data_IF_205925039774
#
_entry.id   IF_205925039774
#
_cell.length_a   1.000
_cell.length_b   1.000
_cell.length_c   1.000
_cell.angle_alpha   90.00
_cell.angle_beta   90.00
_cell.angle_gamma   90.00
#
_symmetry.space_group_name_H-M   'P 1'
#
loop_
_entity.id
_entity.type
_entity.pdbx_description
1 polymer ?
#
# COMPACT_ATOMS: atom_id res chain seq x y z
N UNK A 1 32.60 -8.22 -34.83
CA UNK A 1 32.80 -8.33 -33.24
C UNK A 1 31.26 -8.59 -32.70
N UNK A 2 31.19 -10.30 -31.91
CA UNK A 2 30.21 -10.73 -31.10
C UNK A 2 30.59 -10.05 -29.51
N UNK A 3 29.61 -8.99 -29.44
CA UNK A 3 29.22 -8.72 -28.09
C UNK A 3 29.11 -10.02 -27.14
N UNK A 4 29.97 -10.34 -26.58
CA UNK A 4 29.86 -11.27 -25.36
C UNK A 4 29.30 -10.43 -24.03
N UNK A 5 27.75 -10.67 -24.15
CA UNK A 5 26.98 -10.16 -22.65
C UNK A 5 28.18 -10.92 -21.51
N UNK A 6 27.93 -10.17 -20.44
CA UNK A 6 28.85 -10.74 -19.35
C UNK A 6 27.92 -12.23 -18.07
N UNK A 7 29.02 -13.17 -18.22
CA UNK A 7 28.25 -13.97 -17.51
C UNK A 7 27.58 -13.48 -16.16
N UNK A 8 26.26 -13.59 -15.99
CA UNK A 8 25.19 -13.34 -15.22
C UNK A 8 25.72 -14.42 -13.44
N UNK A 9 26.67 -13.89 -13.16
CA UNK A 9 26.85 -14.79 -11.67
C UNK A 9 27.08 -13.39 -10.55
N UNK A 10 25.96 -13.37 -9.66
CA UNK A 10 26.42 -12.85 -8.38
C UNK A 10 26.12 -11.12 -8.98
N UNK A 11 24.86 -10.56 -9.53
CA UNK A 11 23.85 -9.21 -9.18
C UNK A 11 22.94 -9.50 -8.41
N UNK A 12 22.97 -9.47 -6.64
CA UNK A 12 21.77 -9.42 -5.97
C UNK A 12 20.75 -8.64 -6.17
N UNK A 13 19.51 -9.64 -6.79
CA UNK A 13 18.31 -9.18 -6.77
C UNK A 13 17.91 -8.37 -6.56
N UNK A 14 17.97 -6.77 -6.29
CA UNK A 14 16.64 -6.08 -5.25
C UNK A 14 15.67 -7.01 -5.17
N UNK A 15 15.02 -7.63 -4.62
CA UNK A 15 13.59 -8.04 -4.53
C UNK A 15 12.45 -7.21 -3.81
N UNK A 16 11.85 -6.75 -4.45
CA UNK A 16 11.23 -6.04 -3.36
C UNK A 16 10.43 -7.05 -2.10
N UNK A 17 10.74 -6.16 -1.13
CA UNK A 17 9.83 -7.38 -0.15
C UNK A 17 8.49 -6.95 0.81
N UNK A 18 7.74 -7.42 1.07
CA UNK A 18 6.48 -6.81 1.40
C UNK A 18 6.67 -6.15 2.33
N UNK A 19 7.18 -5.87 3.11
CA UNK A 19 7.16 -4.56 4.01
C UNK A 19 7.76 -3.15 3.04
N UNK A 20 8.54 -3.17 2.02
CA UNK A 20 8.80 -1.96 1.29
C UNK A 20 7.93 -1.40 0.43
N UNK A 21 6.90 -2.63 -0.22
CA UNK A 21 5.91 -2.40 -0.81
C UNK A 21 4.44 -2.21 -0.02
N UNK A 22 4.32 -2.42 1.28
CA UNK A 22 3.38 -1.50 2.25
C UNK A 22 3.78 -0.78 2.75
N UNK A 23 5.07 0.18 3.43
CA UNK A 23 5.42 1.30 3.82
C UNK A 23 5.33 2.83 2.16
N UNK A 24 5.55 2.14 1.08
CA UNK A 24 5.63 2.98 -0.14
C UNK A 24 4.22 3.19 -0.31
N UNK A 25 2.96 2.22 -0.04
CA UNK A 25 1.75 2.21 -0.87
C UNK A 25 1.16 3.21 0.68
N UNK A 26 0.95 2.65 1.96
CA UNK A 26 0.50 2.87 2.97
C UNK A 26 0.46 4.72 3.00
N UNK A 27 1.78 5.26 2.45
CA UNK A 27 1.61 6.74 3.35
C UNK A 27 0.74 7.48 1.85
N UNK A 28 0.68 7.35 0.69
CA UNK A 28 -0.12 8.38 -0.66
C UNK A 28 -1.06 7.92 -0.14
N UNK A 29 -1.74 6.23 0.32
CA UNK A 29 -3.45 5.94 0.50
C UNK A 29 -3.39 7.18 1.79
N UNK A 30 -3.17 7.33 3.23
CA UNK A 30 -3.62 7.74 4.29
C UNK A 30 -3.29 9.72 3.80
N UNK A 31 -2.31 9.85 3.14
CA UNK A 31 -2.20 11.49 2.58
C UNK A 31 -3.80 11.65 1.94
N UNK A 32 -4.23 10.62 1.10
CA UNK A 32 -5.09 11.17 -0.13
C UNK A 32 -6.75 11.22 0.43
N UNK A 33 -6.84 10.13 1.68
CA UNK A 33 -8.02 9.39 1.62
C UNK A 33 -8.18 9.55 3.41
N UNK A 34 -9.03 9.79 3.28
CA UNK A 34 -9.64 10.50 5.12
C UNK A 34 -11.09 9.37 5.22
N UNK A 35 -10.94 8.56 5.98
CA UNK A 35 -11.80 7.64 6.83
C UNK A 35 -12.37 8.66 8.24
N UNK A 36 -13.45 8.94 8.15
CA UNK A 36 -13.76 9.52 9.89
C UNK A 36 -14.12 8.15 10.70
N UNK A 37 -13.09 8.01 11.30
CA UNK A 37 -12.94 6.58 12.55
C UNK A 37 -13.08 7.22 13.97
N UNK A 38 -14.24 6.28 14.62
CA UNK A 38 -14.07 7.10 15.78
C UNK A 38 -13.93 5.81 16.82
N UNK A 39 -13.35 6.10 17.99
CA UNK A 39 -12.55 5.39 18.86
C UNK A 39 -11.24 4.98 18.62
N UNK A 40 -10.41 3.98 18.77
CA UNK A 40 -9.39 3.44 18.86
C UNK A 40 -8.34 3.38 17.55
N UNK A 41 -9.39 2.73 16.35
CA UNK A 41 -8.26 2.78 15.15
C UNK A 41 -8.35 4.36 14.66
N UNK A 42 -7.58 4.02 13.71
CA UNK A 42 -6.93 5.00 12.93
C UNK A 42 -7.24 4.37 11.59
N UNK A 43 -7.25 5.78 10.57
CA UNK A 43 -7.52 4.98 9.25
C UNK A 43 -5.83 4.33 8.32
N UNK A 44 -4.57 4.84 9.40
CA UNK A 44 -3.76 4.66 8.86
C UNK A 44 -4.03 2.28 9.31
N UNK A 45 -4.28 2.01 10.33
CA UNK A 45 -4.71 0.58 10.58
C UNK A 45 -5.92 0.02 9.71
N UNK A 46 -6.52 0.72 9.46
CA UNK A 46 -7.34 -0.14 8.37
C UNK A 46 -6.53 -0.53 7.23
N UNK A 47 -5.89 0.85 6.51
CA UNK A 47 -5.28 0.88 4.94
C UNK A 47 -4.31 -0.07 5.61
N UNK A 48 -3.41 -0.19 6.14
CA UNK A 48 -2.19 -1.13 6.97
C UNK A 48 -2.70 -2.33 6.70
N UNK A 49 -4.54 -3.07 7.09
CA UNK A 49 -4.65 -4.42 6.87
C UNK A 49 -4.77 -4.38 5.83
N UNK A 50 -5.86 -3.73 4.83
CA UNK A 50 -5.95 -3.99 3.35
C UNK A 50 -4.73 -4.20 2.77
N UNK A 51 -3.31 -3.58 2.72
CA UNK A 51 -2.20 -3.65 1.95
C UNK A 51 -1.83 -4.43 2.29
N UNK A 52 -1.79 -4.84 3.85
CA UNK A 52 -0.79 -6.71 3.66
C UNK A 52 -1.67 -7.49 3.54
N UNK A 53 -3.08 -7.28 3.40
CA UNK A 53 -3.92 -8.61 2.60
C UNK A 53 -3.51 -8.77 1.22
N UNK A 54 -3.43 -7.36 0.39
CA UNK A 54 -2.98 -7.41 -0.63
C UNK A 54 -1.58 -7.43 -1.40
N UNK A 55 -0.58 -7.55 -0.56
CA UNK A 55 0.63 -8.24 -0.96
C UNK A 55 1.26 -9.43 -0.61
N UNK A 56 0.34 -9.69 0.53
CA UNK A 56 0.54 -11.12 0.78
C UNK A 56 -0.59 -12.35 0.04
N UNK A 57 -1.46 -11.77 -0.57
CA UNK A 57 -2.71 -12.31 -1.34
C UNK A 57 -3.11 -13.13 0.11
N UNK A 58 -3.35 -12.70 0.68
CA UNK A 58 -4.12 -13.40 2.06
C UNK A 58 -5.15 -12.95 2.13
N UNK A 59 -6.02 -13.73 3.13
CA UNK A 59 -7.30 -13.19 3.99
C UNK A 59 -6.72 -12.35 5.09
N UNK A 60 -8.12 -11.56 5.78
CA UNK A 60 -7.60 -10.78 7.16
C UNK A 60 -7.02 -11.77 8.39
N UNK A 61 -7.98 -13.25 8.24
CA UNK A 61 -7.39 -13.91 9.28
C UNK A 61 -6.05 -14.89 9.17
N UNK A 62 -5.21 -14.68 8.13
CA UNK A 62 -4.13 -15.26 7.58
C UNK A 62 -3.01 -14.59 7.82
N UNK A 63 -3.18 -13.05 7.51
CA UNK A 63 -2.29 -12.36 7.59
C UNK A 63 -2.42 -11.31 9.21
N UNK A 64 -2.98 -11.80 9.83
CA UNK A 64 -2.58 -11.80 11.48
C UNK A 64 -2.03 -12.79 12.24
N UNK A 65 -1.53 -13.81 11.35
CA UNK A 65 0.06 -14.59 11.97
C UNK A 65 1.45 -14.00 11.49
N UNK A 66 1.36 -12.87 10.54
CA UNK A 66 2.44 -12.25 9.87
C UNK A 66 2.83 -10.79 10.07
N UNK A 67 1.44 -10.28 10.45
CA UNK A 67 1.21 -8.53 10.93
C UNK A 67 0.46 -8.61 12.30
N UNK A 68 1.35 -7.47 12.82
CA UNK A 68 0.79 -7.10 14.22
C UNK A 68 -0.33 -6.54 13.60
N UNK A 69 -1.61 -5.89 14.59
CA UNK A 69 -2.57 -4.80 14.82
C UNK A 69 -3.11 -4.82 13.38
N UNK A 70 -3.76 -6.72 12.83
CA UNK A 70 -4.67 -6.39 11.75
C UNK A 70 -5.93 -6.55 12.42
N UNK A 71 -6.43 -5.18 11.19
CA UNK A 71 -8.30 -5.15 12.02
C UNK A 71 -9.00 -6.05 11.44
N UNK A 72 -10.11 -6.63 12.20
CA UNK A 72 -11.15 -7.58 11.64
C UNK A 72 -12.15 -6.84 10.78
N UNK A 73 -12.51 -7.86 10.16
CA UNK A 73 -13.43 -8.18 8.64
C UNK A 73 -14.32 -6.92 9.21
N UNK A 74 -14.99 -6.93 9.89
CA UNK A 74 -16.42 -6.18 10.31
C UNK A 74 -16.15 -5.09 10.20
N UNK A 75 -14.71 -4.26 11.18
CA UNK A 75 -14.28 -3.12 11.10
C UNK A 75 -13.93 -2.57 9.72
N UNK A 76 -13.49 -2.93 9.16
CA UNK A 76 -12.97 -3.24 7.34
C UNK A 76 -13.91 -2.49 6.66
N UNK A 77 -14.59 -3.57 6.50
CA UNK A 77 -16.37 -3.20 5.52
C UNK A 77 -16.73 -2.26 6.03
N UNK A 78 -16.99 -2.08 7.85
CA UNK A 78 -17.79 -0.88 8.19
C UNK A 78 -17.20 0.60 7.40
N UNK A 79 -15.77 0.40 8.56
CA UNK A 79 -15.18 1.71 7.53
C UNK A 79 -14.78 1.91 5.87
N UNK A 80 -14.98 1.40 4.92
CA UNK A 80 -14.89 1.10 4.11
C UNK A 80 -16.10 1.58 2.85
N UNK A 81 -17.08 1.09 3.67
CA UNK A 81 -18.68 1.33 3.58
C UNK A 81 -19.18 3.26 3.30
N UNK A 82 -18.08 3.98 3.89
CA UNK A 82 -17.81 5.35 4.09
C UNK A 82 -17.01 6.05 2.76
N UNK A 83 -16.36 5.23 1.79
CA UNK A 83 -15.84 5.98 0.95
C UNK A 83 -16.45 5.98 0.19
N UNK A 84 -16.61 7.08 -0.81
CA UNK A 84 -17.42 7.19 -2.24
C UNK A 84 -16.24 6.78 -3.30
N UNK A 85 -16.57 5.74 -4.36
CA UNK A 85 -16.32 5.37 -5.38
C UNK A 85 -15.87 6.13 -6.44
N UNK A 86 -16.33 6.87 -6.62
CA UNK A 86 -16.32 7.95 -7.84
C UNK A 86 -14.65 9.00 -7.78
N UNK A 87 -15.10 9.44 -5.92
CA UNK A 87 -14.10 10.07 -5.34
C UNK A 87 -12.72 9.12 -5.30
N UNK A 88 -12.95 8.25 -4.93
CA UNK A 88 -11.93 7.40 -5.12
C UNK A 88 -11.30 7.44 -6.41
N UNK A 89 -11.62 6.95 -7.43
CA UNK A 89 -11.47 7.18 -9.35
C UNK A 89 -11.03 8.04 -9.34
N UNK A 90 -11.63 9.22 -8.81
CA UNK A 90 -11.15 10.76 -9.31
C UNK A 90 -9.50 11.07 -8.38
N UNK A 91 -9.62 10.32 -7.22
CA UNK A 91 -8.15 10.95 -6.78
C UNK A 91 -7.24 9.74 -7.22
N UNK A 92 -7.36 8.66 -7.65
CA UNK A 92 -6.59 7.34 -8.06
C UNK A 92 -4.94 8.04 -8.60
N UNK A 93 -5.11 8.50 -9.53
CA UNK A 93 -4.04 9.60 -10.36
C UNK A 93 -3.18 10.08 -9.16
N UNK A 94 -3.45 10.87 -8.50
CA UNK A 94 -2.64 12.02 -7.66
C UNK A 94 -2.45 10.43 -6.51
N UNK A 95 -2.88 9.63 -6.01
CA UNK A 95 -2.80 8.75 -5.28
C UNK A 95 -1.37 8.21 -5.92
N UNK A 96 -1.03 7.38 -7.61
CA UNK A 96 0.07 6.93 -7.92
C UNK A 96 1.23 8.12 -8.33
N UNK A 97 0.53 9.42 -8.84
CA UNK A 97 1.64 10.19 -9.47
C UNK A 97 2.36 11.11 -7.91
N UNK A 98 1.86 11.01 -6.62
CA UNK A 98 2.54 12.26 -5.78
C UNK A 98 3.50 12.02 -5.20
N UNK A 99 4.16 10.89 -5.49
CA UNK A 99 5.51 11.10 -5.42
C UNK A 99 6.43 11.49 -6.50
N UNK A 100 5.91 11.06 -7.62
CA UNK A 100 6.56 11.53 -9.24
C UNK A 100 6.29 13.44 -9.29
N UNK A 101 5.08 13.49 -8.72
CA UNK A 101 5.12 15.74 -8.41
C UNK A 101 5.87 16.29 -8.04
N UNK A 102 5.98 15.22 -6.24
CA UNK A 102 7.05 15.95 -5.53
C UNK A 102 8.78 16.76 -5.79
N UNK A 103 8.92 15.30 -7.15
CA UNK A 103 10.52 15.53 -7.42
C UNK A 103 10.19 16.33 -8.72
N UNK A 104 9.15 16.84 -9.19
CA UNK A 104 9.13 17.20 -10.61
C UNK A 104 8.94 19.19 -10.10
N UNK A 105 8.04 18.97 -9.38
CA UNK A 105 8.01 20.73 -8.70
C UNK A 105 9.03 21.27 -8.18
N UNK A 106 10.15 20.18 -7.68
CA UNK A 106 11.36 21.17 -7.29
C UNK A 106 12.96 20.86 -8.23
N UNK A 107 12.59 20.43 -9.52
CA UNK A 107 13.21 20.85 -10.36
C UNK A 107 13.46 22.00 -11.12
#
# INVERSE_FOLDING_TARGET
MSFQLPNSKNIPRVELRSKECIDTVLKPLTDNIKIKINGSLTCKDIFHTTVCMAVDKGSVHSISKHYQKVVCETSIRHHFQKLDLDNLIRINEKILLQEALKILEKG
#
